data_IF_578405923811
#
_entry.id   IF_578405923811
#
_cell.length_a   1.000
_cell.length_b   1.000
_cell.length_c   1.000
_cell.angle_alpha   90.00
_cell.angle_beta   90.00
_cell.angle_gamma   90.00
#
_symmetry.space_group_name_H-M   'P 1'
#
loop_
_entity.id
_entity.type
_entity.pdbx_description
1 polymer ?
#
# COMPACT_ATOMS: atom_id res chain seq x y z
N UNK A 1 4.41 5.65 -17.50
CA UNK A 1 3.76 4.83 -16.29
C UNK A 1 4.19 3.62 -16.17
N UNK A 2 4.78 3.05 -15.15
CA UNK A 2 5.53 1.96 -14.72
C UNK A 2 5.38 1.15 -14.05
N UNK A 3 4.36 0.04 -14.76
CA UNK A 3 4.30 -0.94 -13.68
C UNK A 3 5.04 -1.51 -12.86
N UNK A 4 4.90 -1.65 -11.31
CA UNK A 4 5.97 -2.59 -10.76
C UNK A 4 6.13 -4.28 -10.97
N UNK A 5 5.16 -4.78 -10.87
CA UNK A 5 4.87 -6.12 -11.13
C UNK A 5 3.24 -6.24 -11.33
N UNK A 6 3.07 -7.61 -12.03
CA UNK A 6 1.74 -7.76 -12.36
C UNK A 6 1.01 -9.21 -11.77
N UNK A 7 0.01 -9.27 -11.60
CA UNK A 7 -0.27 -10.80 -10.74
C UNK A 7 -1.17 -10.89 -11.73
N UNK A 8 -2.34 -12.25 -11.98
CA UNK A 8 -3.11 -12.77 -12.51
C UNK A 8 -4.37 -11.75 -12.44
N UNK A 9 -5.12 -10.90 -11.35
CA UNK A 9 -6.24 -10.32 -11.32
C UNK A 9 -5.63 -9.11 -11.36
N UNK A 10 -3.85 -8.33 -10.71
CA UNK A 10 -3.89 -7.22 -10.32
C UNK A 10 -2.72 -6.67 -11.40
N UNK A 11 -2.39 -5.31 -11.51
CA UNK A 11 -1.63 -4.47 -11.40
C UNK A 11 -1.11 -3.85 -10.42
N UNK A 12 -0.07 -3.83 -10.14
CA UNK A 12 1.03 -3.14 -8.69
C UNK A 12 1.48 -2.12 -9.96
N UNK A 13 1.41 -0.56 -9.74
CA UNK A 13 1.53 0.68 -10.72
C UNK A 13 2.22 1.82 -9.33
N UNK A 14 2.73 2.62 -9.74
CA UNK A 14 3.02 3.79 -8.94
C UNK A 14 1.76 4.86 -9.33
N UNK A 15 1.09 5.43 -7.82
CA UNK A 15 0.57 6.32 -7.73
C UNK A 15 0.79 7.51 -8.88
N UNK A 16 -0.45 7.90 -9.88
CA UNK A 16 -0.45 8.65 -10.84
C UNK A 16 -1.43 10.14 -10.35
N UNK A 17 -1.09 11.00 -9.03
CA UNK A 17 -2.09 11.81 -8.78
C UNK A 17 -2.80 12.67 -9.13
N UNK A 18 -3.11 13.09 -10.36
CA UNK A 18 -3.75 13.89 -11.34
C UNK A 18 -4.67 12.50 -11.59
N UNK A 19 -4.88 11.45 -11.86
CA UNK A 19 -5.36 10.37 -12.38
C UNK A 19 -6.13 9.83 -11.16
N UNK A 20 -5.51 9.48 -9.76
CA UNK A 20 -5.92 8.59 -9.08
C UNK A 20 -6.69 9.08 -7.82
N UNK A 21 -5.87 10.32 -7.44
CA UNK A 21 -6.29 10.89 -6.35
C UNK A 21 -7.72 11.31 -6.29
N UNK A 22 -8.90 11.11 -6.84
CA UNK A 22 -10.55 10.72 -6.56
C UNK A 22 -10.73 9.37 -6.05
N UNK A 23 -10.36 8.43 -6.71
CA UNK A 23 -10.21 6.70 -6.21
C UNK A 23 -9.21 6.79 -5.00
N UNK A 24 -8.18 7.00 -4.86
CA UNK A 24 -7.69 6.89 -3.53
C UNK A 24 -8.64 8.00 -2.34
N UNK A 25 -9.04 9.26 -2.91
CA UNK A 25 -9.84 9.70 -1.54
C UNK A 25 -10.91 8.60 -1.43
N UNK A 26 -11.71 8.21 -2.21
CA UNK A 26 -12.53 7.24 -1.82
C UNK A 26 -12.22 6.26 -0.97
N UNK A 27 -11.02 5.97 -1.13
CA UNK A 27 -10.30 4.61 0.29
C UNK A 27 -10.01 5.00 1.11
N UNK A 28 -9.33 6.62 1.18
CA UNK A 28 -9.14 6.72 2.45
C UNK A 28 -9.82 7.89 3.55
N UNK A 29 -10.53 8.51 3.07
CA UNK A 29 -11.80 8.98 3.17
C UNK A 29 -13.07 8.18 4.37
N UNK A 30 -12.82 7.31 3.94
CA UNK A 30 -14.10 5.88 4.43
C UNK A 30 -12.94 5.57 5.73
N UNK A 31 -14.14 5.83 6.80
CA UNK A 31 -13.76 6.05 8.13
C UNK A 31 -13.87 4.09 8.10
N UNK A 32 -14.13 3.17 7.86
CA UNK A 32 -14.17 1.68 7.82
C UNK A 32 -12.42 0.90 7.59
N UNK A 33 -11.93 1.86 6.35
CA UNK A 33 -10.81 1.44 6.06
C UNK A 33 -9.87 2.31 6.32
N UNK A 34 -9.75 3.12 7.34
CA UNK A 34 -8.76 4.34 7.84
C UNK A 34 -9.01 3.54 9.02
N UNK A 35 -10.09 3.11 10.24
CA UNK A 35 -10.04 2.63 11.48
C UNK A 35 -8.48 2.36 11.99
N UNK A 36 -8.04 1.34 11.48
CA UNK A 36 -6.89 1.02 12.09
C UNK A 36 -5.35 1.46 11.55
N UNK A 37 -5.68 2.91 10.99
CA UNK A 37 -4.71 3.22 10.02
C UNK A 37 -4.12 4.37 10.86
N UNK A 38 -4.07 5.06 12.12
CA UNK A 38 -4.06 5.66 13.06
C UNK A 38 -4.39 6.71 12.60
N UNK A 39 -3.82 8.02 13.65
CA UNK A 39 -4.13 9.13 13.39
C UNK A 39 -3.79 10.09 12.60
N UNK A 40 -4.55 11.17 11.79
CA UNK A 40 -4.52 11.69 10.89
C UNK A 40 -4.21 10.77 8.90
N UNK A 41 -4.47 9.71 9.39
CA UNK A 41 -4.74 8.97 7.97
C UNK A 41 -6.15 8.98 7.50
N UNK A 42 -6.86 9.37 7.86
CA UNK A 42 -8.28 9.95 7.27
C UNK A 42 -7.98 11.16 6.25
N UNK A 43 -8.53 11.42 5.54
CA UNK A 43 -8.59 12.82 4.37
C UNK A 43 -9.84 13.06 4.07
N UNK A 44 -9.96 14.47 4.46
CA UNK A 44 -11.16 15.32 3.83
C UNK A 44 -11.13 16.33 2.93
N UNK A 45 -10.20 16.14 1.43
CA UNK A 45 -10.54 16.40 0.64
C UNK A 45 -9.82 15.47 -0.67
N UNK A 46 -10.48 15.51 -1.84
CA UNK A 46 -9.64 15.09 -3.19
C UNK A 46 -8.19 15.99 -3.45
N UNK A 47 -7.90 16.95 -2.82
CA UNK A 47 -6.86 18.17 -2.87
C UNK A 47 -5.54 17.57 -2.30
N UNK A 48 -6.38 17.34 -0.41
CA UNK A 48 -5.19 16.87 0.54
C UNK A 48 -4.69 15.41 0.19
N UNK A 49 -5.48 14.62 -0.63
CA UNK A 49 -5.32 13.67 -0.93
C UNK A 49 -4.45 13.27 -2.10
N UNK A 50 -4.54 13.97 -3.07
CA UNK A 50 -3.52 14.31 -3.95
C UNK A 50 -2.19 14.77 -3.64
N UNK A 51 -2.01 15.53 -2.83
CA UNK A 51 -0.64 15.92 -2.07
C UNK A 51 -0.14 15.24 -1.70
N UNK A 52 -1.18 14.52 -0.59
CA UNK A 52 -0.29 13.03 -0.16
C UNK A 52 0.14 12.36 -0.98
N UNK A 53 -0.27 11.94 -1.90
CA UNK A 53 0.04 10.84 -2.85
C UNK A 53 1.67 11.48 -3.29
N UNK A 54 1.64 12.89 -4.40
CA UNK A 54 2.74 13.48 -4.75
C UNK A 54 3.93 13.33 -3.22
N UNK A 55 3.46 14.06 -2.40
CA UNK A 55 4.26 13.46 -1.30
C UNK A 55 5.01 11.93 -1.07
N UNK A 56 4.28 11.25 -1.19
CA UNK A 56 4.66 9.74 -0.81
C UNK A 56 5.55 8.99 -1.94
N UNK A 57 4.96 9.34 -3.42
CA UNK A 57 5.94 9.37 -4.11
C UNK A 57 7.38 10.13 -4.12
N UNK A 58 7.38 11.38 -3.46
CA UNK A 58 8.48 12.28 -3.83
C UNK A 58 9.43 11.44 -2.49
N UNK A 59 9.12 10.78 -1.46
CA UNK A 59 10.01 10.54 -0.12
C UNK A 59 10.45 9.32 -1.00
N UNK A 60 9.49 8.42 -1.62
CA UNK A 60 10.33 6.88 -2.06
C UNK A 60 11.38 7.22 -3.05
N UNK A 61 11.03 8.09 -3.47
CA UNK A 61 12.12 8.27 -4.82
C UNK A 61 13.28 8.93 -4.20
N UNK A 62 13.42 9.61 -3.10
CA UNK A 62 14.52 10.41 -2.43
C UNK A 62 15.03 9.24 -1.85
N UNK A 63 14.40 7.92 -0.90
CA UNK A 63 14.94 7.00 -0.65
C UNK A 63 15.83 5.77 -1.75
N UNK A 64 15.41 5.97 -3.05
CA UNK A 64 15.79 5.39 -4.15
C UNK A 64 16.59 3.77 -3.80
N UNK A 65 15.58 3.09 -3.06
CA UNK A 65 15.95 2.04 -2.62
C UNK A 65 14.97 0.73 -3.06
N UNK A 66 14.41 0.98 -4.00
CA UNK A 66 12.98 0.37 -4.61
C UNK A 66 12.23 -0.07 -3.77
N UNK A 67 12.03 1.02 -2.57
CA UNK A 67 10.76 0.98 -1.69
C UNK A 67 10.08 2.20 -1.72
N UNK A 68 8.35 1.68 -1.29
CA UNK A 68 7.46 2.87 -1.80
C UNK A 68 5.92 2.25 -1.34
N UNK A 69 5.11 3.14 -1.64
CA UNK A 69 3.47 2.51 -1.86
C UNK A 69 2.78 2.83 -3.20
N UNK A 70 2.37 1.68 -3.54
CA UNK A 70 1.40 1.64 -4.88
C UNK A 70 -0.04 1.63 -4.88
N UNK A 71 -0.20 2.15 -6.55
CA UNK A 71 -1.61 1.71 -6.21
C UNK A 71 -2.19 -0.27 -6.42
N UNK A 72 -3.02 -0.64 -6.48
CA UNK A 72 -3.40 -2.25 -7.08
C UNK A 72 -4.71 -1.53 -7.75
N UNK A 73 -4.58 -2.10 -9.03
CA UNK A 73 -5.48 -1.78 -9.80
C UNK A 73 -5.90 -3.34 -10.38
N UNK A 74 -7.14 -3.63 -10.42
CA UNK A 74 -7.83 -4.61 -11.56
C UNK A 74 -7.76 -4.49 -12.66
N UNK A 75 -7.54 -5.94 -13.01
CA UNK A 75 -7.16 -5.73 -14.57
C UNK A 75 -8.22 -5.72 -15.33
N UNK A 76 -9.50 -6.09 -15.20
CA UNK A 76 -10.67 -5.88 -15.89
C UNK A 76 -11.39 -4.58 -15.77
N UNK A 77 -11.59 -4.22 -14.20
CA UNK A 77 -12.14 -3.36 -14.09
C UNK A 77 -11.67 -2.19 -14.52
N UNK A 78 -10.11 -1.73 -14.33
CA UNK A 78 -9.18 -0.76 -14.33
C UNK A 78 -9.59 0.30 -13.09
N UNK A 79 -10.01 -0.46 -12.04
CA UNK A 79 -10.28 -0.15 -10.76
C UNK A 79 -9.06 -0.08 -9.90
N UNK A 80 -8.97 0.93 -8.68
CA UNK A 80 -8.43 1.18 -8.09
C UNK A 80 -8.62 0.29 -7.11
N UNK A 81 -8.31 -0.63 -6.05
CA UNK A 81 -8.35 -1.71 -5.40
C UNK A 81 -8.32 -1.29 -4.12
N UNK A 82 -6.79 -0.73 -4.43
CA UNK A 82 -6.07 -0.57 -2.53
C UNK A 82 -5.10 0.03 -3.05
N UNK A 83 -3.90 0.27 -2.16
CA UNK A 83 -2.54 0.27 -1.80
C UNK A 83 -2.00 -0.93 -1.01
N UNK A 84 -0.84 -1.26 -1.88
CA UNK A 84 0.05 -2.31 -0.98
C UNK A 84 1.57 -1.12 -1.09
N UNK A 85 1.92 -1.34 0.26
CA UNK A 85 3.36 -0.76 0.59
C UNK A 85 4.21 -1.97 0.90
N UNK A 86 5.12 -1.58 0.90
CA UNK A 86 6.78 -2.15 1.51
C UNK A 86 7.95 -0.44 1.51
N UNK A 87 8.06 -0.64 2.83
CA UNK A 87 9.08 0.45 3.61
C UNK A 87 9.70 0.05 4.41
N UNK A 88 10.77 1.14 4.69
CA UNK A 88 11.58 0.50 5.99
C UNK A 88 10.76 1.07 7.53
N UNK A 89 10.69 0.53 8.52
CA UNK A 89 10.27 0.94 9.81
C UNK A 89 11.16 1.78 10.80
N UNK A 90 10.48 2.85 11.14
CA UNK A 90 11.05 3.92 11.61
C UNK A 90 11.54 3.36 13.16
N UNK A 91 12.48 3.88 13.55
CA UNK A 91 12.99 3.70 14.67
C UNK A 91 12.33 4.79 15.68
N UNK A 92 12.70 5.10 17.20
CA UNK A 92 11.84 5.83 18.26
C UNK A 92 12.38 7.01 17.87
N UNK A 93 13.26 7.57 16.97
CA UNK A 93 13.56 9.12 16.47
C UNK A 93 12.58 9.35 15.07
N UNK A 94 12.15 8.20 14.96
CA UNK A 94 11.44 8.41 13.34
C UNK A 94 12.46 8.50 12.18
N UNK A 95 13.38 7.56 12.78
CA UNK A 95 14.75 7.75 11.38
C UNK A 95 14.61 6.03 10.26
N UNK A 96 14.49 5.88 9.49
CA UNK A 96 14.83 4.78 8.94
C UNK A 96 15.58 3.51 9.15
N UNK A 97 14.76 2.40 9.71
CA UNK A 97 15.85 1.17 9.62
C UNK A 97 16.00 0.15 9.17
N UNK A 98 16.81 -0.87 9.39
CA UNK A 98 17.32 -1.67 8.39
C UNK A 98 15.52 -2.62 8.20
N UNK A 99 15.10 -2.85 8.96
CA UNK A 99 13.62 -3.54 9.09
C UNK A 99 12.16 -3.10 7.96
N UNK A 100 12.31 -4.04 7.57
CA UNK A 100 11.11 -3.97 6.05
C UNK A 100 9.77 -3.95 6.70
N UNK A 101 8.47 -3.43 6.17
CA UNK A 101 7.59 -3.96 6.63
C UNK A 101 6.55 -3.64 5.21
N UNK A 102 5.67 -5.02 4.94
CA UNK A 102 4.80 -5.11 3.79
C UNK A 102 3.31 -4.50 4.66
N UNK A 103 2.16 -3.71 3.76
CA UNK A 103 1.33 -3.64 4.57
C UNK A 103 0.42 -3.38 3.13
N UNK A 104 -1.45 -3.28 3.69
CA UNK A 104 -2.16 -3.26 2.40
C UNK A 104 -3.35 -2.25 3.00
N UNK A 105 -3.77 -1.41 2.10
CA UNK A 105 -5.03 -1.16 2.39
C UNK A 105 -6.31 -0.65 1.53
N UNK A 106 -7.26 -1.44 1.15
CA UNK A 106 -8.03 -2.31 0.60
C UNK A 106 -9.57 -1.29 0.26
N UNK A 107 -9.61 -0.77 -0.44
CA UNK A 107 -11.36 -0.55 -0.46
C UNK A 107 -12.34 -1.38 -0.19
N UNK A 108 -12.97 -0.58 0.54
CA UNK A 108 -14.40 -1.56 1.26
C UNK A 108 -14.85 -2.80 0.34
N UNK A 109 -15.34 -2.34 -0.85
CA UNK A 109 -15.89 -3.12 -1.86
C UNK A 109 -15.45 -4.04 -2.26
N UNK A 110 -13.69 -4.23 -2.18
CA UNK A 110 -12.41 -5.29 -2.34
C UNK A 110 -12.31 -5.82 -1.71
N UNK A 111 -13.00 -6.00 -0.10
CA UNK A 111 -12.49 -6.27 1.27
C UNK A 111 -13.56 -8.32 0.32
N UNK A 112 -12.83 -9.18 1.01
CA UNK A 112 -13.25 -10.92 0.50
C UNK A 112 -13.00 -11.25 -0.53
N UNK A 113 -12.46 -10.56 -1.33
CA UNK A 113 -12.22 -11.15 -3.01
C UNK A 113 -10.38 -11.57 -3.16
N UNK A 114 -9.98 -11.98 -1.98
CA UNK A 114 -8.60 -12.12 -1.71
C UNK A 114 -7.23 -11.59 -2.56
N UNK A 115 -7.92 -9.95 -2.76
CA UNK A 115 -6.81 -9.01 -3.43
C UNK A 115 -5.50 -8.85 -2.94
N UNK A 116 -6.08 -8.42 -1.44
CA UNK A 116 -5.19 -8.10 -0.49
C UNK A 116 -3.90 -9.27 -0.12
N UNK A 117 -4.34 -10.91 -0.14
CA UNK A 117 -3.44 -12.03 -0.47
C UNK A 117 -2.44 -11.85 -1.61
N UNK A 118 -3.55 -12.07 -2.45
CA UNK A 118 -2.63 -11.72 -4.02
C UNK A 118 -1.55 -10.64 -4.29
N UNK A 119 -1.45 -9.23 -3.92
CA UNK A 119 -0.97 -8.27 -4.23
C UNK A 119 0.40 -8.23 -3.01
N UNK A 120 -0.22 -8.49 -1.90
CA UNK A 120 0.95 -9.03 -0.86
C UNK A 120 2.14 -10.19 -1.21
N UNK A 121 1.48 -11.38 -1.67
CA UNK A 121 2.42 -12.52 -2.51
C UNK A 121 3.06 -11.99 -3.60
N UNK A 122 2.75 -10.77 -4.47
CA UNK A 122 3.93 -10.02 -5.22
C UNK A 122 4.64 -9.58 -4.79
N UNK A 123 3.99 -8.47 -3.74
CA UNK A 123 5.20 -7.74 -3.15
C UNK A 123 6.15 -8.27 -2.28
N UNK A 124 5.99 -9.82 -1.40
CA UNK A 124 6.82 -10.37 -0.95
C UNK A 124 7.78 -10.48 -2.30
N UNK A 125 7.28 -11.51 -3.08
CA UNK A 125 8.44 -12.05 -4.29
C UNK A 125 9.08 -10.54 -4.76
N UNK A 126 8.54 -9.59 -5.06
CA UNK A 126 9.52 -8.28 -5.10
C UNK A 126 10.72 -7.96 -4.25
N UNK A 127 9.79 -7.86 -3.02
CA UNK A 127 11.06 -7.91 -1.56
C UNK A 127 12.13 -8.74 -1.75
N UNK A 128 11.75 -10.04 -1.95
CA UNK A 128 12.95 -11.18 -1.53
C UNK A 128 13.67 -11.07 -3.17
N UNK A 129 13.38 -11.42 -3.80
CA UNK A 129 13.53 -12.24 -5.13
C UNK A 129 14.69 -10.92 -5.73
N UNK A 130 13.49 -9.65 -5.92
CA UNK A 130 14.69 -7.87 -6.20
C UNK A 130 15.54 -7.35 -5.57
N UNK A 131 14.41 -6.46 -4.26
CA UNK A 131 15.62 -6.33 -3.27
C UNK A 131 16.49 -6.87 -2.21
N UNK A 132 16.51 -7.99 -2.45
CA UNK A 132 17.08 -9.58 -1.76
C UNK A 132 17.14 -8.66 -0.34
N UNK A 133 16.03 -8.95 0.36
CA UNK A 133 15.57 -8.19 1.55
C UNK A 133 15.60 -9.88 2.06
N UNK A 134 16.51 -9.57 3.70
CA UNK A 134 16.67 -11.18 4.47
C UNK A 134 15.48 -11.10 5.13
N UNK A 135 14.86 -9.92 5.72
CA UNK A 135 13.47 -10.27 6.04
C UNK A 135 12.27 -9.13 5.56
N UNK A 136 10.91 -9.47 6.06
CA UNK A 136 10.17 -8.46 5.60
C UNK A 136 8.69 -9.06 6.90
N UNK A 137 8.58 -7.49 7.66
CA UNK A 137 7.36 -7.75 8.34
C UNK A 137 6.04 -7.55 8.23
N UNK A 138 5.03 -7.77 8.94
CA UNK A 138 3.55 -7.59 8.49
C UNK A 138 3.52 -6.81 10.13
N UNK A 139 3.02 -5.64 10.79
CA UNK A 139 3.14 -4.81 11.24
C UNK A 139 1.22 -4.68 11.43
N UNK A 140 0.05 -5.36 12.57
CA UNK A 140 -0.94 -5.44 12.18
C UNK A 140 -1.53 -5.17 13.82
N UNK A 141 -2.54 -4.06 14.25
CA UNK A 141 -3.10 -4.21 15.31
C UNK A 141 -3.76 -5.91 15.48
N UNK A 142 -3.28 -5.92 16.87
CA UNK A 142 -4.24 -7.10 17.24
C UNK A 142 -5.72 -7.11 17.38
N UNK A 143 -6.03 -6.32 16.88
CA UNK A 143 -7.90 -6.29 16.95
C UNK A 143 -8.17 -6.47 15.53
N UNK A 144 -6.95 -5.90 14.43
CA UNK A 144 -7.13 -6.10 12.99
C UNK A 144 -7.70 -7.72 12.56
N UNK A 145 -8.24 -8.48 12.82
CA UNK A 145 -7.88 -9.53 12.60
C UNK A 145 -8.26 -10.02 11.32
N UNK A 146 -8.78 -8.93 10.92
CA UNK A 146 -9.01 -9.07 8.89
C UNK A 146 -7.44 -8.92 8.19
N UNK A 147 -6.77 -7.93 8.86
CA UNK A 147 -5.50 -7.83 8.56
C UNK A 147 -4.97 -9.31 8.97
N UNK A 148 -4.57 -9.86 10.09
CA UNK A 148 -3.96 -10.78 10.66
C UNK A 148 -4.35 -11.96 9.89
N UNK A 149 -5.63 -12.03 9.27
CA UNK A 149 -5.90 -13.54 8.40
C UNK A 149 -5.32 -13.62 6.99
N UNK A 150 -4.55 -12.45 6.50
CA UNK A 150 -4.07 -11.69 5.16
C UNK A 150 -2.29 -12.26 5.80
N UNK A 151 -2.02 -12.03 6.87
CA UNK A 151 -0.55 -12.23 7.32
C UNK A 151 -0.11 -14.05 7.31
N UNK A 152 -1.28 -14.36 7.46
CA UNK A 152 -1.11 -16.20 7.87
C UNK A 152 -1.56 -16.74 5.98
N UNK A 153 -1.33 -16.13 5.30
CA UNK A 153 -1.71 -17.12 3.49
C UNK A 153 -0.63 -16.52 2.84
#
# INVERSE_FOLDING_TARGET
MTNLLETDRLIIRSWIPERDAEQAFAIYSDPEVTYFLGNGSRVTSIESQRQRLVENIERSQRRNNGTGSWAIVEKEATTIVGTILLKQLPDKDGLPTQDYEVGWHLRRASWGKGYATEAARGILSYGFNVLNLPVIYAVVNPENHASIRVTQR
#
